data_IF_542787276293
#
_entry.id   IF_542787276293
#
_cell.length_a   1.000
_cell.length_b   1.000
_cell.length_c   1.000
_cell.angle_alpha   90.00
_cell.angle_beta   90.00
_cell.angle_gamma   90.00
#
_symmetry.space_group_name_H-M   'P 1'
#
loop_
_entity.id
_entity.type
_entity.pdbx_description
1 polymer ?
#
# COMPACT_ATOMS: atom_id res chain seq x y z
N UNK A 1 -2.41 -20.99 -4.38
CA UNK A 1 -2.14 -21.31 -2.39
C UNK A 1 -2.83 -20.10 -2.32
N UNK A 2 -3.86 -20.11 -1.97
CA UNK A 2 -4.55 -18.39 -1.07
C UNK A 2 -3.44 -17.58 -0.25
N UNK A 3 -3.89 -17.01 0.18
CA UNK A 3 -3.44 -15.96 1.90
C UNK A 3 -2.81 -16.65 2.66
N UNK A 4 -4.28 -17.76 3.63
CA UNK A 4 -3.99 -18.14 4.65
C UNK A 4 -2.87 -19.26 4.14
N UNK A 5 -3.32 -20.32 3.32
CA UNK A 5 -2.27 -21.16 3.10
C UNK A 5 -0.48 -20.95 2.41
N UNK A 6 -0.41 -19.68 2.33
CA UNK A 6 0.91 -19.18 2.15
C UNK A 6 1.56 -19.05 3.41
N UNK A 7 0.50 -18.59 4.38
CA UNK A 7 0.92 -18.56 5.81
C UNK A 7 1.49 -19.06 6.90
N UNK A 8 0.38 -20.17 6.97
CA UNK A 8 0.55 -21.86 6.96
C UNK A 8 1.28 -22.42 6.98
N UNK A 9 1.92 -22.77 5.27
CA UNK A 9 3.41 -23.02 4.72
C UNK A 9 4.84 -22.16 5.29
N UNK A 10 4.67 -20.86 5.88
CA UNK A 10 5.81 -20.35 6.23
C UNK A 10 5.39 -20.65 7.49
N UNK A 11 4.96 -20.43 8.38
CA UNK A 11 4.78 -20.96 9.74
C UNK A 11 5.70 -22.12 10.05
N UNK A 12 5.61 -23.57 9.04
CA UNK A 12 5.90 -24.73 8.94
C UNK A 12 7.24 -24.86 9.04
N UNK A 13 7.67 -23.78 7.43
CA UNK A 13 8.90 -23.26 7.33
C UNK A 13 9.97 -22.50 8.21
N UNK A 14 9.08 -21.32 9.51
CA UNK A 14 10.00 -20.92 10.11
C UNK A 14 9.91 -21.88 11.63
N UNK A 15 9.34 -22.87 11.29
CA UNK A 15 9.16 -23.72 12.80
C UNK A 15 8.23 -22.81 13.91
N UNK A 16 7.33 -22.06 13.66
CA UNK A 16 6.78 -21.36 14.63
C UNK A 16 5.39 -22.20 14.78
N UNK A 17 4.63 -21.74 16.23
CA UNK A 17 3.66 -22.56 17.12
C UNK A 17 2.38 -22.03 16.38
N UNK A 18 2.62 -20.43 16.35
CA UNK A 18 1.47 -19.96 15.83
C UNK A 18 2.28 -18.57 15.12
N UNK A 19 1.21 -17.33 14.64
CA UNK A 19 1.61 -16.06 14.33
C UNK A 19 0.37 -15.08 14.64
N UNK A 20 0.95 -14.14 15.69
CA UNK A 20 -0.29 -13.04 15.73
C UNK A 20 -0.09 -11.92 14.75
N UNK A 21 -1.61 -11.33 13.88
CA UNK A 21 -1.73 -11.22 13.10
C UNK A 21 -2.43 -9.83 13.41
N UNK A 22 -2.00 -8.38 13.67
CA UNK A 22 -2.77 -7.57 14.01
C UNK A 22 -2.97 -6.36 12.99
N UNK A 23 -1.78 -6.12 11.88
CA UNK A 23 -1.87 -4.83 10.87
C UNK A 23 -3.39 -5.27 9.81
N UNK A 24 -4.35 -3.89 9.78
CA UNK A 24 -5.16 -3.80 8.60
C UNK A 24 -4.88 -4.87 7.73
N UNK A 25 -3.53 -4.17 7.23
CA UNK A 25 -3.18 -4.70 5.41
C UNK A 25 -3.06 -6.36 5.97
N UNK A 26 -2.54 -6.55 6.40
CA UNK A 26 -2.49 -8.31 6.65
C UNK A 26 -3.75 -9.11 6.91
N UNK A 27 -4.45 -8.48 7.94
CA UNK A 27 -5.82 -9.35 8.51
C UNK A 27 -6.44 -9.42 7.47
N UNK A 28 -6.19 -7.65 6.28
CA UNK A 28 -7.22 -8.29 4.88
C UNK A 28 -6.84 -8.98 3.82
N UNK A 29 -5.50 -9.21 3.68
CA UNK A 29 -4.51 -10.10 2.54
C UNK A 29 -4.28 -11.70 3.28
N UNK A 30 -4.53 -12.12 5.00
CA UNK A 30 -4.60 -13.54 5.07
C UNK A 30 -6.14 -13.63 5.40
N UNK A 31 -6.51 -13.14 6.03
CA UNK A 31 -8.32 -13.50 6.47
C UNK A 31 -9.31 -12.50 5.89
N UNK A 32 -9.05 -11.84 4.60
CA UNK A 32 -10.26 -11.12 4.22
C UNK A 32 -10.61 -9.85 5.42
N UNK A 33 -10.60 -9.53 6.32
CA UNK A 33 -10.97 -9.17 7.34
C UNK A 33 -10.83 -7.09 6.84
N UNK A 34 -11.58 -6.79 6.75
CA UNK A 34 -11.89 -5.08 6.51
C UNK A 34 -12.53 -4.44 7.82
N UNK A 35 -12.53 -4.69 9.08
CA UNK A 35 -12.98 -4.01 9.59
C UNK A 35 -11.60 -3.64 10.82
N UNK A 36 -12.25 -2.52 12.04
CA UNK A 36 -10.95 -2.13 12.14
C UNK A 36 -10.32 -2.14 13.55
N UNK A 37 -11.16 -3.37 14.45
CA UNK A 37 -11.11 -4.10 15.59
C UNK A 37 -10.92 -5.85 15.13
N UNK A 38 -9.68 -6.26 15.29
CA UNK A 38 -9.39 -8.11 14.86
C UNK A 38 -7.81 -7.87 15.69
N UNK A 39 -7.28 -8.85 16.16
CA UNK A 39 -6.57 -10.12 15.48
C UNK A 39 -6.70 -11.66 14.97
N UNK A 40 -6.09 -12.00 13.90
CA UNK A 40 -5.70 -13.07 13.77
C UNK A 40 -4.57 -14.15 14.52
N UNK A 41 -4.87 -15.09 14.61
CA UNK A 41 -3.89 -16.27 15.53
C UNK A 41 -4.25 -17.32 14.29
N UNK A 42 -2.97 -17.94 13.76
CA UNK A 42 -2.87 -18.83 13.01
C UNK A 42 -1.61 -19.79 13.22
N UNK A 43 -2.18 -21.20 13.59
CA UNK A 43 -1.34 -21.93 13.16
C UNK A 43 -1.58 -22.56 12.02
N UNK A 44 -0.05 -23.86 11.53
CA UNK A 44 0.25 -24.58 11.13
C UNK A 44 -1.37 -25.06 10.33
N UNK A 45 -2.27 -25.55 11.49
CA UNK A 45 -3.05 -26.31 11.31
C UNK A 45 -4.68 -25.59 11.13
N UNK A 46 -4.56 -24.60 11.94
CA UNK A 46 -5.73 -23.60 12.49
C UNK A 46 -5.54 -22.51 12.39
N UNK A 47 -6.76 -21.39 12.31
CA UNK A 47 -7.05 -19.73 12.33
C UNK A 47 -8.55 -19.51 12.89
N UNK A 48 -7.81 -18.43 13.43
CA UNK A 48 -8.95 -17.46 13.99
C UNK A 48 -8.44 -16.53 14.00
N UNK A 49 -9.89 -16.02 13.81
CA UNK A 49 -10.05 -14.26 13.79
C UNK A 49 -10.82 -13.82 15.12
N UNK A 50 -10.57 -13.00 15.99
CA UNK A 50 -10.55 -12.85 17.27
C UNK A 50 -11.41 -11.19 17.44
N UNK A 51 -12.51 -10.73 17.89
CA UNK A 51 -12.86 -9.46 17.65
C UNK A 51 -13.85 -9.46 18.36
N UNK A 52 -14.82 -7.99 18.31
CA UNK A 52 -15.63 -7.67 19.14
C UNK A 52 -17.47 -7.90 18.60
N UNK A 53 -18.22 -7.82 19.22
CA UNK A 53 -19.28 -8.24 18.82
C UNK A 53 -19.93 -7.19 17.52
N UNK A 54 -19.51 -6.18 17.73
CA UNK A 54 -19.01 -5.23 16.54
C UNK A 54 -18.80 -5.57 15.32
N UNK A 55 -18.25 -6.56 14.98
CA UNK A 55 -17.88 -6.84 13.98
C UNK A 55 -17.68 -8.68 13.82
N UNK A 56 -18.54 -9.11 14.76
CA UNK A 56 -19.03 -10.63 14.19
C UNK A 56 -19.29 -11.18 13.88
N UNK A 57 -20.44 -10.29 13.08
CA UNK A 57 -21.32 -10.58 11.31
C UNK A 57 -20.28 -10.41 10.20
N UNK A 58 -19.49 -9.42 10.14
CA UNK A 58 -18.58 -9.14 9.03
C UNK A 58 -17.45 -10.20 8.98
N UNK A 59 -16.86 -10.16 10.11
CA UNK A 59 -16.02 -11.41 10.44
C UNK A 59 -16.31 -12.92 9.55
N UNK A 60 -17.67 -13.32 10.54
CA UNK A 60 -18.00 -14.37 10.17
C UNK A 60 -18.31 -14.65 8.60
N UNK A 61 -18.80 -13.63 7.57
CA UNK A 61 -18.89 -13.11 5.73
C UNK A 61 -17.85 -13.32 5.22
N UNK A 62 -16.37 -12.70 6.07
CA UNK A 62 -15.38 -12.40 5.45
C UNK A 62 -14.54 -13.60 5.52
N UNK A 63 -14.22 -13.65 6.80
CA UNK A 63 -13.21 -14.69 7.13
C UNK A 63 -13.38 -15.95 6.48
N UNK A 64 -12.66 -16.60 5.20
CA UNK A 64 -13.24 -17.77 4.93
C UNK A 64 -12.18 -18.56 5.38
N UNK A 65 -11.99 -20.20 6.12
CA UNK A 65 -11.54 -20.37 6.43
C UNK A 65 -10.92 -20.61 8.16
N UNK A 66 -11.56 -19.54 8.76
CA UNK A 66 -11.44 -18.89 10.10
C UNK A 66 -12.31 -18.96 10.91
N UNK A 67 -12.07 -19.38 12.32
CA UNK A 67 -12.61 -19.66 13.62
C UNK A 67 -12.93 -18.06 13.92
N UNK A 68 -14.07 -17.61 13.83
CA UNK A 68 -14.53 -16.19 14.42
C UNK A 68 -14.66 -16.35 15.57
N UNK A 69 -14.41 -15.59 16.94
CA UNK A 69 -14.43 -15.82 17.66
C UNK A 69 -14.68 -14.25 18.61
N UNK A 70 -15.78 -13.98 19.04
CA UNK A 70 -16.17 -12.90 20.15
C UNK A 70 -15.47 -13.06 21.55
N UNK A 71 -14.64 -12.53 21.55
CA UNK A 71 -14.14 -11.80 23.14
C UNK A 71 -15.34 -10.85 23.92
N UNK A 72 -15.03 -10.76 25.31
CA UNK A 72 -16.16 -10.27 26.15
C UNK A 72 -15.24 -8.82 26.75
N UNK A 73 -14.08 -9.47 27.61
CA UNK A 73 -13.41 -8.23 28.18
C UNK A 73 -12.25 -8.58 28.22
N UNK A 74 -11.61 -9.22 27.66
CA UNK A 74 -10.12 -9.05 27.05
C UNK A 74 -9.63 -10.30 25.96
N UNK A 75 -9.02 -9.68 24.80
CA UNK A 75 -8.65 -10.57 23.86
C UNK A 75 -7.49 -11.26 23.94
N UNK A 76 -6.68 -11.20 24.90
CA UNK A 76 -5.90 -12.45 25.75
C UNK A 76 -6.36 -13.57 26.08
N UNK A 77 -7.59 -13.51 26.89
CA UNK A 77 -8.37 -14.99 27.41
C UNK A 77 -8.72 -15.18 26.00
N UNK A 78 -9.09 -15.28 25.55
CA UNK A 78 -9.72 -15.77 24.14
C UNK A 78 -8.39 -16.56 23.21
N UNK A 79 -7.49 -15.94 22.96
CA UNK A 79 -5.93 -16.27 22.80
C UNK A 79 -5.30 -17.53 23.80
N UNK A 80 -5.69 -17.41 24.66
CA UNK A 80 -5.19 -18.55 26.41
C UNK A 80 -5.99 -19.26 25.56
N UNK A 81 -7.37 -19.31 25.76
CA UNK A 81 -8.33 -20.37 25.11
C UNK A 81 -8.08 -21.54 24.31
N UNK A 82 -7.91 -20.48 22.99
CA UNK A 82 -7.33 -21.45 21.74
C UNK A 82 -6.01 -21.83 22.08
N UNK A 83 -5.25 -21.73 22.49
CA UNK A 83 -3.63 -22.14 22.68
C UNK A 83 -4.22 -23.51 23.79
N UNK A 84 -4.62 -23.27 24.73
CA UNK A 84 -5.45 -24.33 25.81
C UNK A 84 -6.17 -25.47 24.61
N UNK A 85 -7.38 -25.35 23.82
CA UNK A 85 -7.94 -26.10 23.13
C UNK A 85 -7.37 -27.25 22.65
N UNK A 86 -5.67 -26.35 21.49
CA UNK A 86 -4.98 -27.31 20.55
C UNK A 86 -4.26 -27.99 21.66
N UNK A 87 -3.59 -27.93 22.55
CA UNK A 87 -2.56 -28.29 23.54
C UNK A 87 -1.16 -27.36 23.23
N UNK A 88 -1.34 -26.01 22.78
CA UNK A 88 -0.06 -25.25 22.75
C UNK A 88 0.16 -24.82 23.86
N UNK A 89 1.29 -25.04 24.68
CA UNK A 89 1.95 -25.20 25.90
C UNK A 89 2.79 -24.19 26.37
N UNK A 90 3.53 -23.93 24.95
CA UNK A 90 4.86 -23.15 24.78
C UNK A 90 5.80 -23.09 23.27
N UNK A 91 6.55 -22.58 23.26
CA UNK A 91 7.57 -22.32 21.72
C UNK A 91 6.88 -21.21 21.30
N UNK A 92 7.50 -20.72 20.05
CA UNK A 92 7.85 -19.88 19.60
C UNK A 92 6.60 -18.81 18.84
N UNK A 93 5.78 -18.00 19.07
CA UNK A 93 4.85 -17.43 18.50
C UNK A 93 5.66 -16.25 17.47
N UNK A 94 5.38 -16.27 16.76
CA UNK A 94 5.72 -15.15 15.44
C UNK A 94 4.26 -13.31 15.83
N UNK A 95 4.88 -12.52 15.81
CA UNK A 95 4.54 -11.32 15.55
C UNK A 95 4.73 -10.35 14.24
N UNK A 96 4.18 -9.17 14.31
CA UNK A 96 4.11 -8.29 13.61
C UNK A 96 5.05 -7.12 14.33
N UNK A 97 6.58 -7.42 14.58
CA UNK A 97 6.98 -6.37 15.60
C UNK A 97 7.22 -4.68 14.73
N UNK A 98 7.09 -4.49 14.03
CA UNK A 98 6.92 -3.10 13.59
C UNK A 98 5.42 -2.63 13.51
N UNK A 99 4.26 -3.50 13.81
CA UNK A 99 2.91 -2.64 13.66
C UNK A 99 1.98 -2.68 15.10
N UNK A 100 2.91 -4.01 16.21
CA UNK A 100 2.28 -4.47 17.59
C UNK A 100 3.19 -3.27 18.00
N UNK A 101 1.76 -2.45 18.94
CA UNK A 101 2.48 -1.13 20.03
C UNK A 101 3.21 -1.85 21.12
N UNK A 102 4.38 -1.09 21.44
CA UNK A 102 4.66 -1.82 22.91
C UNK A 102 4.12 -2.08 24.02
N UNK A 103 2.89 -1.14 24.48
CA UNK A 103 2.07 -1.26 25.28
C UNK A 103 1.40 -3.07 25.08
N UNK A 104 1.08 -3.00 24.01
CA UNK A 104 0.13 -4.17 23.48
C UNK A 104 1.04 -5.21 23.65
N UNK A 105 2.44 -5.60 23.09
CA UNK A 105 3.70 -6.84 23.63
C UNK A 105 3.64 -6.83 25.14
N UNK A 106 3.88 -5.47 25.67
CA UNK A 106 3.56 -6.23 26.78
C UNK A 106 2.47 -6.44 28.00
N UNK A 107 1.33 -6.47 27.19
CA UNK A 107 0.25 -7.21 27.79
C UNK A 107 0.19 -8.52 27.03
N UNK A 108 0.69 -8.92 26.21
CA UNK A 108 0.56 -10.40 25.66
C UNK A 108 1.63 -11.15 26.22
N UNK A 109 2.83 -10.69 26.61
CA UNK A 109 3.72 -11.17 27.58
C UNK A 109 3.08 -11.62 28.83
N UNK A 110 2.58 -10.77 29.71
CA UNK A 110 2.03 -10.74 31.32
C UNK A 110 0.70 -11.46 30.66
N UNK A 111 0.33 -12.16 29.62
CA UNK A 111 -0.84 -12.82 29.35
C UNK A 111 -0.66 -14.38 28.81
N UNK A 112 0.44 -14.82 28.54
CA UNK A 112 1.12 -15.72 28.13
C UNK A 112 2.38 -16.47 29.29
N UNK A 113 2.87 -15.20 29.76
CA UNK A 113 3.70 -15.34 30.70
C UNK A 113 5.46 -16.21 30.03
N UNK A 114 5.81 -16.69 30.92
CA UNK A 114 7.37 -17.28 30.31
C UNK A 114 7.24 -18.60 29.25
N UNK A 115 6.32 -18.84 28.88
CA UNK A 115 6.09 -19.85 28.58
C UNK A 115 6.04 -20.06 26.98
N UNK A 116 5.92 -18.50 26.27
CA UNK A 116 6.79 -18.22 24.79
C UNK A 116 7.92 -17.52 24.67
N UNK A 117 8.75 -17.65 23.48
CA UNK A 117 9.28 -17.14 22.78
C UNK A 117 8.08 -16.29 21.95
N UNK A 118 8.72 -14.78 21.97
CA UNK A 118 7.98 -13.77 20.40
C UNK A 118 9.50 -13.55 19.63
N UNK A 119 9.02 -13.46 18.64
CA UNK A 119 9.63 -13.59 17.57
C UNK A 119 8.81 -12.16 16.25
N UNK A 120 9.41 -11.21 15.57
CA UNK A 120 9.11 -10.31 14.42
C UNK A 120 9.60 -10.87 13.26
N UNK A 121 8.14 -11.31 12.80
CA UNK A 121 8.01 -11.85 11.04
C UNK A 121 7.63 -10.53 10.31
N UNK A 122 8.56 -10.68 9.08
CA UNK A 122 8.43 -9.21 8.08
C UNK A 122 7.50 -10.42 7.32
N UNK A 123 5.99 -10.06 7.25
CA UNK A 123 4.69 -10.68 6.11
C UNK A 123 4.88 -10.07 4.99
N UNK A 124 5.79 -9.21 5.01
CA UNK A 124 5.79 -8.19 3.37
C UNK A 124 6.00 -9.19 1.95
N UNK A 125 6.91 -9.98 2.47
CA UNK A 125 7.69 -11.25 1.67
C UNK A 125 6.34 -12.05 1.17
N UNK A 126 5.56 -12.58 1.78
CA UNK A 126 4.85 -13.34 1.08
C UNK A 126 3.77 -12.93 0.21
N UNK A 127 3.44 -11.29 0.96
CA UNK A 127 2.66 -10.62 -0.31
C UNK A 127 3.41 -10.12 -1.42
N UNK A 128 4.84 -10.46 -1.71
CA UNK A 128 5.49 -9.36 -2.64
C UNK A 128 5.09 -9.98 -4.01
N UNK A 129 5.00 -11.27 -3.88
CA UNK A 129 4.64 -11.93 -5.32
C UNK A 129 3.03 -12.03 -5.68
N UNK A 130 2.87 -11.24 -6.52
CA UNK A 130 1.45 -11.24 -6.61
C UNK A 130 0.38 -12.57 -6.97
N UNK A 131 -0.56 -12.79 -6.52
CA UNK A 131 -1.43 -13.52 -7.26
C UNK A 131 -2.36 -13.06 -8.49
N UNK A 132 -2.77 -13.65 -9.68
CA UNK A 132 -3.37 -13.47 -10.81
C UNK A 132 -4.70 -12.51 -10.30
N UNK A 133 -5.68 -13.52 -9.28
CA UNK A 133 -6.27 -12.38 -9.03
C UNK A 133 -6.09 -11.00 -8.48
N UNK A 134 -4.93 -10.75 -7.83
CA UNK A 134 -4.28 -9.72 -6.83
C UNK A 134 -3.95 -8.75 -8.08
N UNK A 135 -3.63 -9.12 -9.37
CA UNK A 135 -3.12 -8.43 -10.63
C UNK A 135 -4.69 -7.98 -11.17
N UNK A 136 -5.68 -8.72 -11.11
CA UNK A 136 -6.54 -8.18 -11.62
C UNK A 136 -7.41 -6.87 -10.97
N UNK A 137 -7.22 -6.86 -10.00
CA UNK A 137 -7.39 -5.79 -8.80
C UNK A 137 -6.38 -4.74 -8.51
N UNK A 138 -5.42 -5.01 -9.12
CA UNK A 138 -4.29 -3.76 -9.21
C UNK A 138 -4.79 -2.95 -10.44
N UNK A 139 -4.75 -3.77 -11.56
CA UNK A 139 -5.17 -3.39 -12.86
C UNK A 139 -6.36 -2.25 -12.82
N UNK A 140 -7.42 -3.56 -12.19
CA UNK A 140 -8.73 -2.26 -11.62
C UNK A 140 -8.24 -0.78 -10.83
N UNK A 141 -7.83 -0.90 -10.26
CA UNK A 141 -7.24 0.38 -9.60
C UNK A 141 -6.65 1.60 -10.12
N UNK A 142 -5.14 0.73 -11.12
CA UNK A 142 -4.80 1.20 -12.15
C UNK A 142 -5.56 2.18 -13.09
N UNK A 143 -6.73 1.34 -13.94
CA UNK A 143 -7.53 1.71 -14.96
C UNK A 143 -8.64 2.97 -13.82
N UNK A 144 -9.08 3.28 -13.01
CA UNK A 144 -10.20 3.89 -12.14
C UNK A 144 -9.32 5.22 -12.33
N UNK A 145 -8.01 5.08 -11.74
CA UNK A 145 -7.04 6.33 -11.72
C UNK A 145 -6.86 7.36 -13.01
N UNK A 146 -6.27 6.12 -14.43
CA UNK A 146 -6.37 6.59 -15.57
C UNK A 146 -7.42 7.10 -15.98
N UNK A 147 -9.06 6.57 -15.80
CA UNK A 147 -10.01 7.55 -16.48
C UNK A 147 -10.36 8.33 -15.40
N UNK A 148 -10.33 8.81 -14.23
CA UNK A 148 -10.34 9.77 -13.72
C UNK A 148 -9.26 11.08 -14.20
N UNK A 149 -8.51 10.82 -14.40
CA UNK A 149 -7.30 11.61 -14.97
C UNK A 149 -8.21 12.14 -16.18
N UNK A 150 -8.06 11.38 -17.17
CA UNK A 150 -8.83 11.61 -18.60
C UNK A 150 -10.08 12.97 -18.36
N UNK A 151 -10.39 12.54 -17.63
CA UNK A 151 -11.71 13.52 -17.03
C UNK A 151 -11.19 14.52 -16.37
N UNK A 152 -10.60 14.80 -15.43
CA UNK A 152 -9.81 15.64 -15.47
C UNK A 152 -9.28 16.90 -16.22
N UNK A 153 -8.12 16.59 -16.71
CA UNK A 153 -7.93 16.60 -18.34
C UNK A 153 -9.02 17.80 -18.88
N UNK A 154 -10.34 17.32 -19.31
CA UNK A 154 -11.38 17.83 -19.85
C UNK A 154 -11.98 18.67 -18.89
N UNK A 155 -11.56 19.49 -17.90
CA UNK A 155 -12.12 20.37 -16.79
C UNK A 155 -11.05 21.49 -16.28
N UNK A 156 -9.70 20.70 -16.92
CA UNK A 156 -8.72 21.64 -15.80
C UNK A 156 -8.59 22.69 -16.67
N UNK A 157 -8.52 23.85 -16.02
CA UNK A 157 -8.20 25.04 -17.06
C UNK A 157 -7.61 26.09 -16.04
N UNK A 158 -6.61 27.18 -16.31
CA UNK A 158 -6.18 28.12 -15.68
C UNK A 158 -7.20 29.05 -14.86
N UNK A 159 -6.96 29.45 -13.61
CA UNK A 159 -7.78 30.11 -12.83
C UNK A 159 -8.24 29.32 -11.46
N UNK A 160 -8.19 27.86 -11.54
CA UNK A 160 -8.37 26.94 -10.92
C UNK A 160 -7.39 26.70 -9.63
N UNK A 161 -7.98 26.58 -8.70
CA UNK A 161 -6.93 26.18 -7.50
C UNK A 161 -6.20 24.77 -7.73
N UNK A 162 -5.05 24.17 -6.97
CA UNK A 162 -4.56 22.98 -7.27
C UNK A 162 -5.36 21.87 -6.23
N UNK A 163 -6.45 22.81 -5.09
CA UNK A 163 -7.53 22.43 -5.08
C UNK A 163 -8.54 21.78 -5.25
N UNK A 164 -8.88 22.77 -6.01
CA UNK A 164 -10.30 22.05 -7.18
C UNK A 164 -9.84 20.93 -8.14
N UNK A 165 -8.42 20.96 -8.05
CA UNK A 165 -8.15 20.25 -9.19
C UNK A 165 -8.34 19.22 -8.56
N UNK A 166 -7.44 19.13 -6.97
CA UNK A 166 -7.83 17.67 -6.40
C UNK A 166 -9.10 17.09 -6.08
N UNK A 167 -10.18 18.01 -5.81
CA UNK A 167 -11.26 17.90 -5.18
C UNK A 167 -11.89 17.11 -6.55
N UNK A 168 -11.64 17.45 -7.95
CA UNK A 168 -12.12 17.22 -9.22
C UNK A 168 -11.76 15.66 -9.46
N UNK A 169 -10.15 15.38 -9.18
CA UNK A 169 -9.46 13.63 -9.62
C UNK A 169 -10.32 13.21 -8.35
N UNK A 170 -10.38 13.23 -7.18
CA UNK A 170 -10.94 12.34 -6.04
C UNK A 170 -11.88 12.19 -6.24
N UNK A 171 -12.70 13.31 -6.57
CA UNK A 171 -14.43 13.00 -6.60
C UNK A 171 -14.75 11.88 -8.03
N UNK A 172 -13.63 11.81 -9.28
CA UNK A 172 -13.92 11.38 -10.36
C UNK A 172 -13.59 9.36 -10.06
N UNK A 173 -12.18 9.39 -8.88
CA UNK A 173 -11.74 8.03 -8.51
C UNK A 173 -13.39 7.61 -8.07
N UNK A 174 -13.53 8.51 -6.70
CA UNK A 174 -14.74 7.41 -6.11
C UNK A 174 -15.97 7.10 -6.61
N UNK A 175 -16.31 8.17 -7.74
CA UNK A 175 -17.30 7.38 -8.41
C UNK A 175 -17.14 6.61 -9.70
N UNK A 176 -16.33 6.56 -8.90
CA UNK A 176 -15.71 4.84 -10.40
C UNK A 176 -15.09 3.47 -9.70
N UNK A 177 -15.53 3.84 -8.59
CA UNK A 177 -15.63 2.83 -7.16
C UNK A 177 -14.18 2.58 -6.38
N UNK A 178 -13.76 3.61 -6.27
CA UNK A 178 -12.57 3.67 -5.79
C UNK A 178 -13.19 3.64 -4.33
N UNK A 179 -12.60 3.42 -3.34
CA UNK A 179 -13.04 3.67 -1.62
C UNK A 179 -12.63 4.71 -1.28
N UNK A 180 -11.10 5.40 -1.41
CA UNK A 180 -10.38 5.86 -1.01
C UNK A 180 -9.12 6.71 -2.00
N UNK A 181 -8.47 7.71 -1.64
CA UNK A 181 -7.13 7.58 -2.40
C UNK A 181 -6.06 7.48 -1.99
N UNK A 182 -5.03 6.22 -2.71
CA UNK A 182 -4.05 5.57 -2.37
C UNK A 182 -3.41 6.50 -1.38
N UNK A 183 -3.26 7.65 -1.44
CA UNK A 183 -2.55 8.60 -0.58
C UNK A 183 -3.25 9.99 -0.84
N UNK A 184 -2.68 11.40 0.11
CA UNK A 184 -2.61 12.43 -0.45
C UNK A 184 -2.00 13.12 -1.26
N UNK A 185 -3.37 13.17 -2.24
CA UNK A 185 -2.81 13.35 -3.69
C UNK A 185 -2.10 14.89 -3.79
N UNK A 186 -1.62 14.77 -4.79
CA UNK A 186 -0.08 15.60 -5.06
C UNK A 186 -0.92 16.50 -6.28
N UNK A 187 -1.12 17.62 -6.07
CA UNK A 187 -1.28 18.74 -7.23
C UNK A 187 -0.46 19.62 -7.09
N UNK A 188 0.45 19.98 -8.37
CA UNK A 188 1.36 20.86 -7.76
C UNK A 188 1.99 21.95 -8.95
N UNK A 189 1.30 22.73 -9.32
CA UNK A 189 1.99 23.85 -10.24
C UNK A 189 2.65 24.82 -10.15
N UNK A 190 3.29 25.57 -11.32
CA UNK A 190 4.54 26.50 -11.58
C UNK A 190 6.25 25.98 -10.74
N UNK A 191 6.09 27.16 -10.02
CA UNK A 191 7.19 27.10 -8.74
C UNK A 191 6.98 25.66 -8.40
N UNK A 192 5.79 25.25 -7.85
CA UNK A 192 5.59 24.30 -7.02
C UNK A 192 5.86 22.63 -7.63
N UNK A 193 5.67 22.18 -8.69
CA UNK A 193 5.92 21.34 -9.84
C UNK A 193 7.24 20.73 -9.35
N UNK A 194 8.27 21.36 -9.09
CA UNK A 194 9.23 20.94 -8.19
C UNK A 194 9.14 20.34 -7.08
N UNK A 195 8.49 20.67 -6.37
CA UNK A 195 8.00 19.76 -4.73
C UNK A 195 7.69 18.75 -5.15
N UNK A 196 8.38 17.85 -4.47
CA UNK A 196 8.33 16.43 -4.43
C UNK A 196 6.94 15.88 -3.53
N UNK A 197 6.68 16.44 -2.53
CA UNK A 197 5.40 16.28 -1.49
C UNK A 197 4.49 17.15 -1.55
N UNK A 198 4.29 17.80 -2.74
CA UNK A 198 3.59 19.51 -3.23
C UNK A 198 2.01 18.95 -2.95
N UNK A 199 1.86 18.53 -2.14
CA UNK A 199 0.48 18.17 -1.50
C UNK A 199 -0.44 19.51 -2.36
N UNK A 200 -1.59 19.61 -2.40
CA UNK A 200 -2.41 20.47 -3.30
C UNK A 200 -2.64 21.44 -2.45
N UNK A 201 -2.63 22.55 -2.89
CA UNK A 201 -3.13 24.18 -2.06
C UNK A 201 -3.96 24.77 -2.41
N UNK A 202 -4.11 26.01 -2.11
CA UNK A 202 -4.93 27.45 -2.73
C UNK A 202 -4.23 27.89 -3.89
N UNK A 203 -2.82 27.53 -4.46
CA UNK A 203 -2.48 28.21 -5.41
C UNK A 203 -3.11 28.15 -6.48
N UNK A 204 -3.56 29.14 -7.42
CA UNK A 204 -3.98 29.43 -8.26
C UNK A 204 -3.02 28.57 -9.51
N UNK A 205 -4.03 27.39 -10.69
CA UNK A 205 -3.04 27.23 -11.70
C UNK A 205 -2.92 28.37 -12.76
N UNK A 206 -2.03 28.48 -13.22
CA UNK A 206 -1.79 29.74 -13.90
C UNK A 206 -1.22 28.92 -15.85
N UNK A 207 -1.73 30.22 -16.64
CA UNK A 207 -1.14 29.20 -17.99
C UNK A 207 0.14 29.16 -18.26
N UNK A 208 0.67 28.53 -18.95
CA UNK A 208 2.43 28.20 -18.90
C UNK A 208 2.80 27.39 -17.83
N UNK A 209 2.02 27.26 -16.53
CA UNK A 209 2.87 26.36 -15.27
C UNK A 209 2.49 25.01 -16.09
N UNK A 210 3.59 24.11 -15.75
CA UNK A 210 3.49 22.58 -15.29
C UNK A 210 2.65 22.54 -14.03
N UNK A 211 2.18 21.67 -14.30
CA UNK A 211 0.93 20.95 -13.13
C UNK A 211 1.81 19.52 -13.12
N UNK A 212 2.03 19.01 -11.83
CA UNK A 212 2.06 17.75 -11.71
C UNK A 212 0.89 16.91 -10.60
N UNK A 213 0.57 15.64 -11.33
CA UNK A 213 -0.26 15.47 -10.57
C UNK A 213 0.22 13.79 -10.26
N UNK A 214 0.35 13.82 -8.70
CA UNK A 214 0.60 12.23 -7.98
C UNK A 214 -0.42 11.92 -7.39
N UNK A 215 -1.11 10.72 -7.81
CA UNK A 215 -2.62 10.11 -7.79
C UNK A 215 -2.89 8.71 -7.55
N UNK A 216 -3.41 8.54 -6.89
CA UNK A 216 -3.80 6.74 -6.81
C UNK A 216 -5.27 6.13 -6.38
N UNK A 217 -5.25 5.34 -6.86
CA UNK A 217 -6.97 5.05 -6.56
C UNK A 217 -7.25 3.39 -5.45
N UNK A 218 -7.76 3.19 -4.43
CA UNK A 218 -7.95 2.08 -3.79
C UNK A 218 -8.94 1.21 -4.76
N UNK A 219 -9.16 0.29 -4.97
CA UNK A 219 -9.95 -0.74 -5.14
C UNK A 219 -9.85 -2.27 -4.66
N UNK A 220 -10.63 -3.01 -3.90
CA UNK A 220 -10.61 -4.10 -3.38
C UNK A 220 -8.81 -4.17 -2.13
N UNK A 221 -8.98 -3.35 -1.82
CA UNK A 221 -7.81 -3.08 -0.79
C UNK A 221 -6.52 -2.88 -1.73
N UNK A 222 -6.36 -2.61 -3.15
CA UNK A 222 -5.23 -2.97 -3.95
C UNK A 222 -5.12 -0.94 -4.52
N UNK A 223 -3.79 -0.71 -4.10
CA UNK A 223 -3.79 0.94 -4.35
C UNK A 223 -3.45 0.79 -6.18
N UNK A 224 -2.95 1.62 -6.29
CA UNK A 224 -2.77 2.34 -7.46
C UNK A 224 -1.33 3.47 -7.75
N UNK A 225 -0.89 3.85 -7.68
CA UNK A 225 0.17 5.09 -7.91
C UNK A 225 0.73 5.30 -9.25
N UNK A 226 0.97 7.09 -9.70
CA UNK A 226 0.62 7.14 -10.89
C UNK A 226 1.17 8.83 -10.68
N UNK A 227 2.02 9.41 -11.79
CA UNK A 227 2.15 11.03 -11.95
C UNK A 227 2.22 11.01 -13.17
N UNK A 228 1.71 11.97 -13.25
CA UNK A 228 1.14 13.21 -14.64
C UNK A 228 1.74 14.21 -14.43
N UNK A 229 2.46 14.63 -15.34
CA UNK A 229 2.73 16.31 -15.98
C UNK A 229 1.89 16.78 -16.97
N UNK A 230 1.17 17.88 -16.95
CA UNK A 230 0.91 18.65 -17.90
C UNK A 230 0.93 20.12 -17.82
N UNK A 231 1.19 20.99 -19.09
CA UNK A 231 1.54 22.03 -19.10
C UNK A 231 0.03 22.71 -19.27
N UNK A 232 -0.18 23.94 -18.62
CA UNK A 232 -1.20 24.89 -19.02
C UNK A 232 -1.60 25.96 -20.43
N UNK A 233 -1.77 25.13 -21.33
CA UNK A 233 -1.63 26.18 -22.44
C UNK A 233 -0.75 25.62 -23.45
N UNK A 234 0.17 26.30 -24.06
CA UNK A 234 1.20 25.79 -25.28
C UNK A 234 2.27 25.88 -24.38
N UNK A 235 2.99 24.30 -24.58
CA UNK A 235 3.94 24.21 -24.14
C UNK A 235 5.39 25.34 -24.92
N UNK A 236 6.13 25.85 -23.65
CA UNK A 236 7.28 26.60 -24.51
C UNK A 236 8.17 25.22 -24.71
N UNK A 237 9.62 25.60 -25.75
CA UNK A 237 10.33 24.23 -26.15
C UNK A 237 11.31 23.60 -25.02
N UNK A 238 11.84 24.97 -23.87
CA UNK A 238 12.23 24.30 -23.27
C UNK A 238 11.41 23.31 -21.91
N UNK A 239 10.17 23.45 -21.87
CA UNK A 239 8.95 22.56 -21.29
C UNK A 239 8.92 21.36 -22.50
N UNK A 240 8.95 21.02 -23.21
CA UNK A 240 9.19 20.16 -24.08
C UNK A 240 9.97 19.42 -23.67
N UNK A 241 11.23 19.90 -24.12
CA UNK A 241 12.64 19.37 -23.75
C UNK A 241 12.66 18.85 -22.85
N UNK A 242 12.28 19.28 -21.72
CA UNK A 242 13.04 18.78 -19.84
C UNK A 242 11.94 17.52 -20.40
N UNK A 243 10.63 17.63 -21.02
CA UNK A 243 9.81 16.72 -20.60
C UNK A 243 9.83 15.17 -20.85
N UNK A 244 10.40 15.82 -22.41
CA UNK A 244 11.46 14.72 -23.54
C UNK A 244 12.26 13.90 -22.79
N UNK A 245 13.52 14.69 -21.94
CA UNK A 245 13.85 13.74 -21.46
C UNK A 245 13.74 13.13 -19.88
N UNK A 246 12.66 13.45 -19.78
CA UNK A 246 12.40 12.55 -18.81
C UNK A 246 11.80 11.41 -18.65
N UNK A 247 10.96 11.80 -19.63
CA UNK A 247 9.70 10.64 -21.06
C UNK A 247 10.90 9.61 -21.25
N UNK A 248 11.96 9.99 -21.83
CA UNK A 248 13.13 8.95 -22.06
C UNK A 248 13.93 8.15 -21.59
N UNK A 249 13.66 8.99 -20.36
CA UNK A 249 14.36 8.24 -19.10
C UNK A 249 13.53 7.52 -18.12
N UNK A 250 12.55 7.13 -18.41
CA UNK A 250 11.49 6.71 -17.58
C UNK A 250 10.97 5.34 -18.45
N UNK A 251 11.10 5.47 -19.49
CA UNK A 251 10.58 5.10 -20.86
C UNK A 251 11.90 3.67 -20.83
N UNK A 252 13.18 4.41 -20.87
CA UNK A 252 14.30 3.05 -20.57
C UNK A 252 14.31 2.14 -19.34
N UNK A 253 13.80 2.97 -18.16
CA UNK A 253 14.01 2.44 -16.79
C UNK A 253 12.49 1.29 -16.64
N UNK A 254 11.68 1.82 -17.36
CA UNK A 254 10.50 0.71 -17.64
C UNK A 254 10.80 -1.03 -18.12
N UNK A 255 11.82 -0.55 -19.86
CA UNK A 255 12.07 -1.63 -20.67
C UNK A 255 13.44 -2.41 -20.15
N UNK A 256 13.64 -1.81 -18.86
CA UNK A 256 15.09 -2.22 -18.30
C UNK A 256 14.55 -3.63 -17.44
N UNK A 257 13.39 -3.10 -16.83
CA UNK A 257 12.77 -4.06 -15.86
C UNK A 257 12.75 -5.59 -16.21
N UNK A 258 13.33 -6.41 -15.19
CA UNK A 258 13.40 -8.14 -15.53
C UNK A 258 13.68 -8.32 -14.34
N UNK A 259 13.66 -9.81 -14.12
CA UNK A 259 13.83 -10.51 -12.73
C UNK A 259 15.46 -10.65 -12.57
N UNK A 260 16.04 -10.08 -11.18
CA UNK A 260 17.29 -9.99 -10.82
C UNK A 260 18.12 -8.80 -11.09
N UNK A 261 17.04 -7.95 -11.57
CA UNK A 261 17.84 -6.15 -11.58
C UNK A 261 17.51 -5.77 -10.35
N UNK A 262 18.25 -4.98 -9.72
CA UNK A 262 18.81 -4.20 -8.38
C UNK A 262 17.75 -3.24 -8.39
N UNK A 263 17.21 -2.75 -7.54
CA UNK A 263 16.56 -1.31 -7.47
C UNK A 263 17.77 -0.11 -7.57
N UNK A 264 18.99 -0.17 -7.60
CA UNK A 264 20.10 0.49 -7.51
C UNK A 264 20.50 0.52 -9.02
N UNK A 265 20.57 -0.47 -9.95
CA UNK A 265 20.96 -0.32 -11.24
C UNK A 265 19.62 0.26 -11.66
N UNK A 266 18.51 -0.16 -11.44
CA UNK A 266 17.26 0.36 -12.14
C UNK A 266 17.05 2.36 -12.16
N UNK A 267 17.69 2.70 -11.15
CA UNK A 267 17.91 3.91 -10.71
C UNK A 267 19.21 4.42 -11.64
N UNK A 268 19.88 4.08 -11.47
CA UNK A 268 21.19 4.43 -12.64
C UNK A 268 20.64 4.57 -14.03
N UNK A 269 20.61 3.71 -14.60
CA UNK A 269 19.69 3.83 -15.74
C UNK A 269 18.97 4.88 -16.16
N UNK A 270 18.06 5.40 -15.42
CA UNK A 270 16.88 6.48 -15.64
C UNK A 270 18.12 7.53 -14.99
N UNK A 271 18.99 7.97 -14.13
CA UNK A 271 19.82 8.73 -13.44
C UNK A 271 21.19 9.07 -14.58
N UNK A 272 21.30 8.20 -14.98
CA UNK A 272 22.82 8.04 -16.25
C UNK A 272 21.78 8.72 -17.42
N UNK A 273 20.49 8.59 -17.99
CA UNK A 273 20.08 8.84 -19.16
C UNK A 273 20.21 10.26 -18.95
N UNK A 274 19.12 10.93 -17.06
CA UNK A 274 19.25 12.65 -17.13
C UNK A 274 20.27 13.47 -17.62
N UNK A 275 21.34 12.65 -16.85
CA UNK A 275 22.90 13.08 -16.58
C UNK A 275 23.16 13.43 -17.83
N UNK A 276 23.24 12.69 -18.87
CA UNK A 276 23.84 12.57 -20.06
C UNK A 276 22.65 13.75 -21.04
N UNK A 277 22.29 14.49 -20.73
CA UNK A 277 21.05 15.41 -21.29
C UNK A 277 21.74 16.85 -20.51
N UNK A 278 22.57 16.59 -19.16
CA UNK A 278 23.03 18.18 -18.50
C UNK A 278 22.59 18.30 -17.36
N UNK A 279 20.95 17.80 -17.06
CA UNK A 279 20.49 17.67 -15.75
C UNK A 279 20.90 16.76 -14.56
N UNK A 280 21.77 16.01 -14.81
CA UNK A 280 22.42 15.12 -13.20
C UNK A 280 21.98 15.84 -12.04
N UNK A 281 22.87 17.25 -12.16
CA UNK A 281 22.71 17.47 -10.53
C UNK A 281 21.31 18.15 -10.06
N UNK A 282 20.34 18.04 -11.02
CA UNK A 282 18.85 18.90 -10.84
C UNK A 282 18.03 17.71 -10.30
N UNK A 283 18.55 15.78 -10.37
CA UNK A 283 18.05 15.18 -10.03
C UNK A 283 18.45 14.01 -8.13
N UNK A 284 18.04 15.33 -7.83
CA UNK A 284 18.55 14.43 -6.19
C UNK A 284 17.57 13.44 -5.57
N UNK A 285 16.16 12.69 -6.36
CA UNK A 285 15.84 11.98 -5.42
C UNK A 285 15.88 10.67 -5.91
N UNK A 286 15.62 9.56 -4.97
CA UNK A 286 16.02 8.34 -5.21
C UNK A 286 14.24 7.77 -5.78
N UNK A 287 13.82 8.57 -6.70
CA UNK A 287 12.27 8.08 -7.19
C UNK A 287 12.02 7.05 -8.42
N UNK A 288 12.88 5.89 -8.20
CA UNK A 288 12.26 4.75 -8.87
C UNK A 288 10.64 4.69 -7.92
N UNK A 289 9.43 4.94 -8.72
CA UNK A 289 8.41 4.22 -7.68
C UNK A 289 8.67 2.62 -7.58
N UNK A 290 8.91 2.69 -6.54
CA UNK A 290 8.77 1.18 -5.41
C UNK A 290 7.65 0.92 -6.14
N UNK A 291 7.28 0.20 -6.90
CA UNK A 291 5.91 -0.28 -6.64
C UNK A 291 5.58 -0.49 -5.57
N UNK A 292 4.88 0.28 -4.53
CA UNK A 292 4.45 0.62 -3.64
C UNK A 292 4.29 -1.06 -3.37
N UNK A 293 4.81 -1.77 -2.43
CA UNK A 293 4.24 -2.81 -2.15
C UNK A 293 3.31 -2.35 -1.14
N UNK A 294 1.98 -2.72 -1.23
CA UNK A 294 0.77 -2.13 -0.21
C UNK A 294 1.53 -2.54 1.57
N UNK A 295 2.47 -1.28 1.95
CA UNK A 295 2.81 -1.44 2.65
C UNK A 295 2.73 0.04 3.52
N UNK A 296 1.35 0.87 3.50
CA UNK A 296 1.32 1.42 4.41
C UNK A 296 0.77 0.64 5.80
#
# INVERSE_FOLDING_TARGET
>A
MNGLQRLQAHLQEQQLNGMIIMSPINLHYFAGFTGTTAFAFVTENTAHIITDFRYTEQATQQCEGYTVIQYETNVWDSLIDILNEYHIHGGVIGIEGKDMPVDTYELLCDALDEHFDFTSINLQELRAVKRPDELVLMRKAANIADEAFRVLLTKLKPGMSENEARIILESEMLMRGSTEPSFATIVASGHRSSMPHGVASDKIIEAGDFVTFDFGAVYGGYHSDMTRTVVMGPASDLQKKLYDIVLRAQLKGVEAVRPGLSGVDLDKICRDSIAANGYGDCFYQYRFARCRRSGR
#
